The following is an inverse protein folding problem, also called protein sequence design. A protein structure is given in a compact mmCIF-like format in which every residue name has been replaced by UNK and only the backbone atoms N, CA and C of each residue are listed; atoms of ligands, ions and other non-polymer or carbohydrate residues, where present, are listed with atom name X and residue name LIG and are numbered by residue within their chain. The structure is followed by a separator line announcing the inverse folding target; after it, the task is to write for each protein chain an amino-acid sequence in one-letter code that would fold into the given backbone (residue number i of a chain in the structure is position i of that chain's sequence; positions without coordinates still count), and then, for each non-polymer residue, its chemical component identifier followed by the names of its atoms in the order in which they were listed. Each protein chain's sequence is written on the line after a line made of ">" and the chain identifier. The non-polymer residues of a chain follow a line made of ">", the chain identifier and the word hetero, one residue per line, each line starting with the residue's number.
data_IF_244410708383
#
_entry.id   IF_244410708383
#
_cell.length_a   1.000
_cell.length_b   1.000
_cell.length_c   1.000
_cell.angle_alpha   90.00
_cell.angle_beta   90.00
_cell.angle_gamma   90.00
#
_symmetry.space_group_name_H-M   'P 1'
#
loop_
_entity.id
_entity.type
_entity.pdbx_description
1 polymer ?
#
# COMPACT_ATOMS: atom_id res chain seq x y z
N UNK A 1 10.07 -2.82 26.56
CA UNK A 1 9.17 -2.97 24.97
C UNK A 1 10.13 -3.44 23.93
N UNK A 2 10.00 -4.44 23.43
CA UNK A 2 10.91 -4.89 22.08
C UNK A 2 10.32 -4.52 21.31
N UNK A 3 10.40 -3.23 20.85
CA UNK A 3 9.88 -2.98 19.46
C UNK A 3 10.75 -3.02 18.45
N UNK A 4 11.87 -3.60 17.94
CA UNK A 4 12.43 -3.97 17.02
C UNK A 4 12.31 -5.11 16.65
N UNK A 5 11.84 -6.20 17.05
CA UNK A 5 11.31 -7.59 16.33
C UNK A 5 9.30 -6.89 15.70
N UNK A 6 9.11 -6.18 16.63
CA UNK A 6 7.88 -5.65 15.85
C UNK A 6 7.84 -4.66 15.21
N UNK A 7 8.69 -4.10 15.11
CA UNK A 7 9.02 -3.14 13.96
C UNK A 7 9.19 -3.42 13.01
N UNK A 8 10.02 -4.50 12.59
CA UNK A 8 10.20 -4.84 11.27
C UNK A 8 9.38 -5.92 10.59
N UNK A 9 8.10 -6.23 11.26
CA UNK A 9 6.78 -6.99 10.74
C UNK A 9 5.78 -5.80 10.67
N UNK A 10 5.94 -4.56 11.39
CA UNK A 10 4.95 -3.68 11.10
C UNK A 10 5.77 -2.94 9.92
N UNK A 11 6.40 -2.98 9.71
CA UNK A 11 7.25 -1.87 8.80
C UNK A 11 6.89 -2.65 7.14
N UNK A 12 7.16 -3.90 7.08
CA UNK A 12 6.75 -4.54 6.02
C UNK A 12 4.78 -5.02 5.94
N UNK A 13 4.57 -4.51 6.79
CA UNK A 13 3.25 -4.39 6.80
C UNK A 13 2.48 -3.21 6.31
N UNK A 14 3.20 -2.61 6.82
CA UNK A 14 2.67 -0.77 6.31
C UNK A 14 3.09 -0.58 4.94
N UNK A 15 4.30 -1.47 4.18
CA UNK A 15 4.76 -1.51 2.83
C UNK A 15 3.81 -2.29 2.29
N UNK A 16 3.09 -2.64 2.72
CA UNK A 16 1.98 -3.97 2.03
C UNK A 16 0.44 -3.13 1.53
N UNK A 17 0.87 -2.76 2.42
CA UNK A 17 -0.95 -1.70 2.93
C UNK A 17 -0.85 -0.39 1.35
N UNK A 18 0.61 0.24 1.89
CA UNK A 18 0.77 1.50 1.16
C UNK A 18 0.74 0.56 -0.48
N UNK A 19 1.31 -0.22 -0.77
CA UNK A 19 1.76 -0.73 -1.94
C UNK A 19 0.70 -0.98 -2.72
N UNK A 20 -0.33 -1.89 -1.53
CA UNK A 20 -2.00 -2.12 -2.89
C UNK A 20 -2.62 -0.65 -2.43
N UNK A 21 -2.82 0.23 -1.72
CA UNK A 21 -3.55 1.14 -1.79
C UNK A 21 -2.76 2.04 -2.96
N UNK A 22 -1.99 2.22 -3.22
CA UNK A 22 -1.22 2.85 -4.64
C UNK A 22 -1.61 1.91 -5.86
N UNK A 23 -1.59 0.67 -5.58
CA UNK A 23 -2.20 0.19 -6.93
C UNK A 23 -3.51 0.45 -7.15
N UNK A 24 -4.19 0.26 -6.31
CA UNK A 24 -5.83 0.23 -6.31
C UNK A 24 -6.35 1.91 -6.92
N UNK A 25 -5.96 2.91 -6.28
CA UNK A 25 -5.70 4.36 -7.07
C UNK A 25 -5.25 4.21 -8.56
N UNK A 26 -4.31 3.64 -8.34
CA UNK A 26 -3.62 3.52 -10.08
C UNK A 26 -4.58 3.02 -11.21
N UNK A 27 -5.21 2.20 -10.68
CA UNK A 27 -6.09 0.91 -11.50
C UNK A 27 -7.58 2.18 -11.73
N UNK A 28 -7.54 2.58 -10.35
CA UNK A 28 -9.16 3.14 -10.76
C UNK A 28 -8.82 4.78 -11.56
N UNK A 29 -7.85 5.54 -11.80
CA UNK A 29 -7.25 6.19 -12.31
C UNK A 29 -7.07 5.76 -13.74
N UNK A 30 -6.65 4.75 -13.92
CA UNK A 30 -6.55 4.13 -15.34
C UNK A 30 -7.99 3.81 -15.74
N UNK A 31 -8.84 3.67 -14.97
CA UNK A 31 -10.21 3.30 -15.24
C UNK A 31 -10.35 4.63 -16.14
N UNK A 32 -10.82 5.61 -15.46
CA UNK A 32 -11.36 6.73 -15.06
C UNK A 32 -10.65 7.38 -16.01
N UNK A 33 -9.56 7.34 -16.48
CA UNK A 33 -9.03 8.05 -17.89
C UNK A 33 -9.68 7.33 -19.38
N UNK A 34 -9.69 6.32 -19.13
CA UNK A 34 -10.10 5.02 -20.14
C UNK A 34 -11.31 5.69 -20.58
N UNK A 35 -12.31 5.80 -19.51
CA UNK A 35 -13.52 5.74 -19.59
C UNK A 35 -13.87 7.75 -20.44
N UNK A 36 -13.02 8.00 -19.67
CA UNK A 36 -13.27 9.49 -20.63
C UNK A 36 -12.56 9.67 -21.99
#
# INVERSE_FOLDING_TARGET
>A
MDIKEQKKTWDVFTKFVIYVSVAVILILAGMAIFLL
#
